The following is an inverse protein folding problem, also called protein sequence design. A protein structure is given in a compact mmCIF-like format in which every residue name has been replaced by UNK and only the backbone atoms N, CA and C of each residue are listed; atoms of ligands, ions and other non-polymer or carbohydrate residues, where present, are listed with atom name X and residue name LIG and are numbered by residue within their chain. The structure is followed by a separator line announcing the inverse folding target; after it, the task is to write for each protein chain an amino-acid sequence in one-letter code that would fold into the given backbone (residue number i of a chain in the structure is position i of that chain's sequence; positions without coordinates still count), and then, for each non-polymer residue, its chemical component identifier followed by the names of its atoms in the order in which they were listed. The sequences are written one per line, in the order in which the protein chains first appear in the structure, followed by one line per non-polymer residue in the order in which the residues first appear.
data_IF_942739727085
#
_entry.id   IF_942739727085
#
_cell.length_a   1.000
_cell.length_b   1.000
_cell.length_c   1.000
_cell.angle_alpha   90.00
_cell.angle_beta   90.00
_cell.angle_gamma   90.00
#
_symmetry.space_group_name_H-M   'P 1'
#
loop_
_entity.id
_entity.type
_entity.pdbx_description
1 polymer ?
#
# COMPACT_ATOMS: atom_id res chain seq x y z
N UNK A 1 -37.96 -40.61 -9.42
CA UNK A 1 -38.02 -38.84 -9.02
C UNK A 1 -39.23 -38.28 -9.48
N UNK A 2 -39.80 -37.87 -8.38
CA UNK A 2 -41.30 -37.37 -8.28
C UNK A 2 -41.19 -36.06 -8.90
N UNK A 3 -42.60 -35.22 -9.23
CA UNK A 3 -41.73 -33.85 -10.34
C UNK A 3 -41.71 -32.85 -8.77
N UNK A 4 -41.59 -33.11 -7.31
CA UNK A 4 -41.28 -31.98 -6.48
C UNK A 4 -39.63 -32.22 -6.23
N UNK A 5 -39.30 -33.90 -6.31
CA UNK A 5 -38.20 -34.00 -6.12
C UNK A 5 -37.18 -33.08 -7.08
N UNK A 6 -37.22 -33.79 -8.37
CA UNK A 6 -36.99 -32.65 -9.25
C UNK A 6 -36.60 -31.22 -9.42
N UNK A 7 -37.54 -30.71 -8.33
CA UNK A 7 -37.35 -29.28 -8.00
C UNK A 7 -36.63 -29.17 -6.95
N UNK A 8 -35.90 -29.93 -6.31
CA UNK A 8 -35.48 -29.70 -4.79
C UNK A 8 -34.14 -29.43 -5.52
N UNK A 9 -33.78 -28.17 -4.23
CA UNK A 9 -32.24 -27.92 -4.11
C UNK A 9 -31.65 -28.52 -3.79
N UNK A 10 -31.93 -29.43 -3.13
CA UNK A 10 -31.20 -30.34 -2.85
C UNK A 10 -30.72 -32.14 -3.93
N UNK A 11 -31.40 -31.96 -4.96
CA UNK A 11 -31.02 -32.75 -6.17
C UNK A 11 -30.52 -32.17 -7.25
N UNK A 12 -30.02 -30.96 -6.90
CA UNK A 12 -29.16 -30.15 -8.46
C UNK A 12 -28.10 -30.25 -8.06
N UNK A 13 -27.90 -30.34 -9.16
CA UNK A 13 -25.89 -30.19 -9.10
C UNK A 13 -26.11 -29.09 -10.82
N UNK A 14 -25.06 -28.30 -10.43
CA UNK A 14 -24.86 -27.18 -11.38
C UNK A 14 -23.17 -27.60 -12.30
N UNK A 15 -22.96 -27.54 -13.13
CA UNK A 15 -22.35 -28.11 -14.16
C UNK A 15 -22.00 -27.46 -15.65
N UNK A 16 -20.92 -26.94 -15.76
CA UNK A 16 -20.83 -26.80 -17.05
C UNK A 16 -20.96 -27.77 -18.22
N UNK A 17 -21.24 -27.34 -19.68
CA UNK A 17 -21.48 -27.97 -20.85
C UNK A 17 -20.79 -29.62 -20.77
N UNK A 18 -19.30 -28.95 -20.59
CA UNK A 18 -18.46 -30.27 -20.74
C UNK A 18 -18.22 -31.45 -19.64
N UNK A 19 -18.59 -31.01 -18.74
CA UNK A 19 -18.56 -31.69 -17.10
C UNK A 19 -20.15 -32.48 -17.23
N UNK A 20 -21.03 -32.06 -17.56
CA UNK A 20 -22.22 -32.35 -17.49
C UNK A 20 -22.49 -33.95 -18.64
N UNK A 21 -21.57 -33.71 -19.82
CA UNK A 21 -21.62 -34.50 -20.56
C UNK A 21 -20.68 -35.58 -20.22
N UNK A 22 -19.44 -35.44 -19.60
CA UNK A 22 -19.05 -36.67 -19.05
C UNK A 22 -19.38 -37.37 -17.66
N UNK A 23 -20.03 -36.72 -17.08
CA UNK A 23 -21.28 -37.75 -15.93
C UNK A 23 -21.57 -38.43 -16.50
N UNK A 24 -22.78 -38.09 -17.69
CA UNK A 24 -23.72 -38.52 -18.41
C UNK A 24 -23.02 -39.96 -19.27
N UNK A 25 -22.11 -39.55 -19.66
CA UNK A 25 -21.35 -40.64 -20.52
C UNK A 25 -20.51 -41.41 -19.20
N UNK A 26 -19.73 -41.97 -18.46
CA UNK A 26 -19.24 -42.83 -17.64
C UNK A 26 -19.47 -43.07 -16.00
N UNK A 27 -20.85 -43.26 -15.49
CA UNK A 27 -21.61 -43.25 -14.75
C UNK A 27 -21.17 -44.40 -13.15
N UNK A 28 -20.35 -45.15 -14.09
CA UNK A 28 -19.35 -45.95 -13.11
C UNK A 28 -18.27 -45.24 -12.57
N UNK A 29 -17.42 -43.87 -13.23
CA UNK A 29 -16.31 -43.61 -12.34
C UNK A 29 -17.30 -41.88 -12.13
N UNK A 30 -18.35 -41.92 -12.37
CA UNK A 30 -19.18 -40.90 -11.60
C UNK A 30 -20.32 -40.82 -11.11
N UNK A 31 -20.46 -41.92 -10.07
CA UNK A 31 -21.32 -42.56 -9.06
C UNK A 31 -22.44 -41.13 -8.30
N UNK A 32 -23.18 -41.75 -7.89
CA UNK A 32 -24.14 -40.57 -7.26
C UNK A 32 -23.56 -40.31 -5.72
N UNK A 33 -22.78 -41.34 -5.25
CA UNK A 33 -22.13 -40.82 -4.00
C UNK A 33 -20.96 -39.80 -4.49
N UNK A 34 -20.03 -40.15 -5.35
CA UNK A 34 -19.19 -38.78 -5.72
C UNK A 34 -19.96 -37.65 -6.29
N UNK A 35 -20.54 -37.61 -6.79
CA UNK A 35 -21.53 -36.25 -7.25
C UNK A 35 -21.90 -35.80 -6.15
N UNK A 36 -22.68 -36.28 -4.82
CA UNK A 36 -22.59 -35.46 -3.88
C UNK A 36 -22.16 -34.88 -3.23
N UNK A 37 -20.72 -35.73 -2.96
CA UNK A 37 -19.96 -35.13 -2.37
C UNK A 37 -19.17 -33.90 -2.68
N UNK A 38 -19.22 -34.13 -4.66
CA UNK A 38 -18.89 -32.90 -5.33
C UNK A 38 -19.55 -31.79 -4.54
N UNK A 39 -20.82 -32.01 -5.07
CA UNK A 39 -22.11 -30.96 -4.34
C UNK A 39 -21.59 -30.33 -3.27
N UNK A 40 -21.48 -31.20 -1.75
CA UNK A 40 -21.06 -30.72 -0.55
C UNK A 40 -19.70 -30.35 -0.55
N UNK A 41 -18.60 -30.45 -1.44
CA UNK A 41 -17.31 -29.40 -1.19
C UNK A 41 -17.46 -27.91 -2.30
N UNK A 42 -18.55 -28.36 -3.38
CA UNK A 42 -18.36 -27.10 -3.82
C UNK A 42 -19.43 -26.03 -2.89
N UNK A 43 -20.38 -26.35 -2.54
CA UNK A 43 -21.47 -25.63 -1.02
C UNK A 43 -20.52 -25.18 0.45
N UNK A 44 -19.66 -26.14 0.32
CA UNK A 44 -18.62 -25.61 2.19
C UNK A 44 -17.68 -24.61 1.36
N UNK A 45 -16.82 -24.83 -0.14
CA UNK A 45 -16.01 -23.60 -0.72
C UNK A 45 -17.01 -22.54 -0.88
N UNK A 46 -18.31 -21.96 -1.02
CA UNK A 46 -18.44 -21.26 -1.36
C UNK A 46 -19.10 -20.40 -0.32
N UNK A 47 -19.40 -20.90 1.10
CA UNK A 47 -19.63 -20.60 2.44
C UNK A 47 -18.63 -20.09 2.93
N UNK A 48 -17.44 -20.77 2.67
CA UNK A 48 -15.95 -19.98 3.37
C UNK A 48 -15.66 -18.95 2.65
N UNK A 49 -15.73 -19.21 1.26
CA UNK A 49 -15.21 -17.87 0.52
C UNK A 49 -16.35 -16.54 0.64
N UNK A 50 -17.31 -16.75 1.13
CA UNK A 50 -18.45 -15.84 1.89
C UNK A 50 -18.03 -15.19 3.28
N UNK A 51 -17.65 -16.04 4.00
CA UNK A 51 -16.74 -16.25 5.57
C UNK A 51 -15.67 -15.50 5.02
N UNK A 52 -14.24 -15.92 4.41
CA UNK A 52 -13.00 -15.09 4.03
C UNK A 52 -12.88 -14.29 3.45
N UNK A 53 -14.11 -13.68 2.70
CA UNK A 53 -14.16 -12.49 2.01
C UNK A 53 -12.61 -11.29 2.39
N UNK A 54 -12.63 -11.65 3.70
CA UNK A 54 -12.41 -10.58 4.84
C UNK A 54 -10.51 -10.99 4.64
N UNK A 55 -10.40 -11.96 4.49
CA UNK A 55 -8.65 -12.33 4.09
C UNK A 55 -7.99 -12.05 2.43
N UNK A 56 -9.38 -11.74 1.76
CA UNK A 56 -9.01 -11.10 0.30
C UNK A 56 -8.74 -9.65 0.79
N UNK A 57 -9.60 -9.09 0.86
CA UNK A 57 -9.42 -7.72 1.43
C UNK A 57 -7.81 -7.32 2.21
N UNK A 58 -7.77 -8.29 3.54
CA UNK A 58 -6.62 -8.20 4.07
C UNK A 58 -5.23 -8.25 3.12
N UNK A 59 -5.71 -9.36 2.16
CA UNK A 59 -4.36 -9.95 1.26
C UNK A 59 -4.11 -8.05 0.49
N UNK A 60 -5.31 -7.54 0.29
CA UNK A 60 -5.13 -6.24 -0.84
C UNK A 60 -4.41 -5.32 -0.47
N UNK A 61 -4.95 -4.66 0.86
CA UNK A 61 -4.70 -3.96 1.80
C UNK A 61 -3.35 -4.21 2.15
N UNK A 62 -2.41 -5.40 2.65
CA UNK A 62 -1.10 -5.81 3.17
C UNK A 62 -0.30 -5.34 1.32
N UNK A 63 -0.72 -5.85 0.14
CA UNK A 63 0.03 -5.46 -0.71
C UNK A 63 -0.19 -3.88 -1.19
N UNK A 64 -1.18 -2.87 -1.26
CA UNK A 64 -0.80 -1.75 -0.98
C UNK A 64 -0.50 -0.90 -0.40
N UNK A 65 -0.05 -1.08 1.40
CA UNK A 65 1.12 -1.64 2.24
C UNK A 65 2.18 -1.42 1.83
N UNK A 66 2.64 -2.67 1.29
CA UNK A 66 3.74 -3.17 1.00
C UNK A 66 4.85 -2.14 -0.41
N UNK A 67 3.56 -1.87 -1.49
CA UNK A 67 3.87 -1.16 -2.27
C UNK A 67 4.01 0.61 -1.90
N UNK A 68 3.58 1.16 -1.27
CA UNK A 68 4.01 2.04 -0.61
C UNK A 68 5.23 2.30 0.67
N UNK A 69 5.42 0.91 1.08
CA UNK A 69 6.62 0.62 2.16
C UNK A 69 8.43 0.84 0.75
N UNK A 70 7.93 1.18 -0.25
CA UNK A 70 8.62 1.19 -1.55
C UNK A 70 8.84 3.11 -2.18
N UNK A 71 7.45 3.17 -2.16
CA UNK A 71 7.39 4.91 -1.78
C UNK A 71 8.22 5.17 -0.92
N UNK A 72 8.63 5.01 0.43
CA UNK A 72 9.45 5.34 1.52
C UNK A 72 10.92 5.22 1.35
N UNK A 73 11.51 4.25 0.51
CA UNK A 73 12.63 3.81 0.21
C UNK A 73 13.43 4.93 -0.46
N UNK A 74 13.84 5.79 -0.03
CA UNK A 74 14.35 6.94 -0.55
C UNK A 74 15.21 8.21 0.40
N UNK A 75 16.03 8.57 0.09
CA UNK A 75 16.79 9.89 0.67
C UNK A 75 16.21 10.38 1.63
N UNK A 76 15.06 10.79 1.00
CA UNK A 76 13.75 12.35 1.37
C UNK A 76 13.66 11.65 2.91
N UNK A 77 13.01 9.81 3.38
CA UNK A 77 12.89 9.87 4.24
C UNK A 77 13.69 8.83 4.92
N UNK A 78 15.13 8.85 5.11
CA UNK A 78 16.08 8.61 5.54
C UNK A 78 17.26 9.09 6.11
N UNK A 79 17.66 10.34 5.16
CA UNK A 79 18.74 11.11 5.28
C UNK A 79 18.63 12.73 6.47
N UNK A 80 19.09 13.19 7.80
CA UNK A 80 19.12 14.03 8.23
C UNK A 80 18.56 15.56 6.89
N UNK A 81 18.13 16.45 7.13
CA UNK A 81 17.61 17.29 6.17
C UNK A 81 18.95 17.95 5.15
N UNK A 82 19.57 18.10 6.85
CA UNK A 82 20.96 18.76 6.35
C UNK A 82 22.07 17.57 4.99
N UNK A 83 21.70 16.53 5.20
CA UNK A 83 22.50 15.60 3.88
C UNK A 83 21.69 15.41 2.87
N UNK A 84 20.79 15.85 2.90
CA UNK A 84 19.89 16.09 1.66
C UNK A 84 20.45 16.64 0.85
N UNK A 85 19.90 16.59 -0.53
CA UNK A 85 20.84 16.83 -1.71
C UNK A 85 20.19 18.33 -2.22
N UNK A 86 19.90 18.19 -3.23
CA UNK A 86 19.17 19.24 -3.74
C UNK A 86 17.99 19.56 -3.30
N UNK A 87 17.53 21.00 -2.67
CA UNK A 87 15.69 21.14 -2.11
C UNK A 87 14.98 20.54 -3.23
N UNK A 88 14.96 21.29 -4.62
CA UNK A 88 14.18 20.78 -5.67
C UNK A 88 13.97 18.95 -5.56
N UNK A 89 15.16 18.78 -5.66
CA UNK A 89 15.22 17.24 -5.52
C UNK A 89 14.12 16.38 -4.22
N UNK A 90 14.13 17.05 -3.17
CA UNK A 90 13.38 16.65 -2.11
C UNK A 90 11.98 17.20 -2.43
N UNK A 91 11.59 18.26 -2.55
CA UNK A 91 9.88 18.60 -2.86
C UNK A 91 9.51 18.15 -4.15
N UNK A 92 10.10 17.44 -5.10
CA UNK A 92 9.63 16.22 -5.92
C UNK A 92 9.41 15.51 -5.49
N UNK A 93 10.57 14.78 -4.62
CA UNK A 93 10.14 13.40 -3.88
C UNK A 93 9.21 13.25 -2.92
N UNK A 94 8.68 14.54 -2.00
CA UNK A 94 7.35 14.10 -1.72
C UNK A 94 6.66 14.42 -2.62
N UNK A 95 6.23 15.23 -3.38
CA UNK A 95 5.28 15.33 -4.56
C UNK A 95 5.18 13.92 -5.31
N UNK A 96 6.13 13.29 -5.34
CA UNK A 96 5.98 12.00 -6.08
C UNK A 96 5.69 10.80 -5.08
N UNK A 97 5.51 10.97 -3.80
CA UNK A 97 5.29 10.20 -2.80
C UNK A 97 3.87 10.76 -2.47
N UNK A 98 3.60 11.64 -2.36
CA UNK A 98 1.67 11.88 -2.50
C UNK A 98 1.23 11.55 -3.89
N UNK A 99 1.73 12.05 -4.82
CA UNK A 99 1.18 11.19 -5.90
C UNK A 99 0.90 9.70 -5.95
N UNK A 100 1.65 8.83 -5.64
CA UNK A 100 2.03 7.23 -5.40
C UNK A 100 1.05 7.02 -4.12
N UNK A 101 0.81 7.95 -3.08
CA UNK A 101 -0.25 7.36 -1.80
C UNK A 101 -1.23 7.39 -2.68
N UNK A 102 -1.80 8.65 -3.50
CA UNK A 102 -3.12 9.20 -3.74
C UNK A 102 -3.94 7.73 -5.14
N UNK A 103 -2.79 7.74 -6.18
CA UNK A 103 -2.79 6.83 -7.19
C UNK A 103 -2.46 5.42 -7.24
N UNK A 104 -1.45 5.34 -6.83
CA UNK A 104 -0.94 3.74 -7.13
C UNK A 104 0.19 3.55 -7.66
N UNK A 105 0.82 4.84 -8.57
CA UNK A 105 1.34 5.08 -9.24
C UNK A 105 3.00 5.67 -9.36
N UNK A 106 3.89 4.75 -8.83
CA UNK A 106 5.48 5.18 -9.17
C UNK A 106 6.06 5.56 -10.24
N UNK A 107 7.11 6.26 -9.97
CA UNK A 107 7.93 6.57 -11.51
C UNK A 107 8.99 6.80 -11.19
N UNK A 108 9.74 6.84 -12.24
CA UNK A 108 11.39 7.49 -12.01
C UNK A 108 11.64 8.95 -12.44
N UNK A 109 12.24 9.11 -12.17
CA UNK A 109 12.72 10.92 -12.82
C UNK A 109 12.21 10.96 -13.84
N UNK A 110 12.60 10.44 -15.01
CA UNK A 110 12.38 10.53 -16.20
C UNK A 110 10.83 10.19 -16.53
N UNK A 111 9.79 10.17 -15.73
CA UNK A 111 8.37 9.70 -16.15
C UNK A 111 8.17 8.26 -16.32
N UNK A 112 9.12 6.96 -16.39
CA UNK A 112 9.02 5.67 -16.64
C UNK A 112 8.29 5.20 -15.40
N UNK A 113 7.36 4.38 -15.70
CA UNK A 113 6.84 3.81 -14.56
C UNK A 113 7.57 2.55 -13.78
N UNK A 114 7.81 2.64 -12.43
CA UNK A 114 8.06 1.59 -11.88
C UNK A 114 7.52 0.64 -11.16
N UNK A 115 6.14 0.81 -10.36
CA UNK A 115 5.59 0.00 -10.14
C UNK A 115 4.32 0.81 -9.96
N UNK A 116 2.80 -0.25 -10.21
CA UNK A 116 1.90 0.38 -9.94
C UNK A 116 0.70 -0.68 -8.79
N UNK A 117 -0.18 0.25 -8.36
CA UNK A 117 -0.84 -0.31 -7.40
C UNK A 117 -2.42 0.05 -7.00
N UNK A 118 -2.96 0.04 -6.12
CA UNK A 118 -4.06 1.04 -6.03
C UNK A 118 -3.48 1.98 -4.58
N UNK A 119 -4.01 2.99 -5.02
CA UNK A 119 -4.37 4.20 -3.85
C UNK A 119 -4.98 4.23 -2.80
N UNK A 120 -4.08 4.61 -1.36
CA UNK A 120 -4.69 4.48 -0.41
C UNK A 120 -6.37 4.47 -0.41
N UNK A 121 -7.16 5.23 -1.02
CA UNK A 121 -8.98 4.81 -0.98
C UNK A 121 -9.02 3.60 -1.03
N UNK A 122 -8.72 2.88 -1.74
CA UNK A 122 -8.63 1.61 -2.12
C UNK A 122 -8.53 0.55 -0.63
N UNK A 123 -8.04 1.23 0.23
CA UNK A 123 -8.05 0.10 1.44
C UNK A 123 -8.85 0.45 2.19
N UNK A 124 -9.32 -0.59 2.28
CA UNK A 124 -10.29 -1.23 3.07
C UNK A 124 -10.25 -1.46 4.88
N UNK A 125 -9.45 -1.60 5.46
CA UNK A 125 -8.98 -0.92 7.20
C UNK A 125 -8.81 0.57 7.05
N UNK A 126 -9.93 1.12 7.74
CA UNK A 126 -10.36 2.18 7.90
C UNK A 126 -9.15 3.06 9.20
N UNK A 127 -8.41 2.08 9.67
CA UNK A 127 -7.51 2.71 10.60
C UNK A 127 -5.92 3.05 10.12
N UNK A 128 -5.79 2.20 9.09
CA UNK A 128 -4.61 2.23 8.11
C UNK A 128 -4.62 3.49 7.27
N UNK A 129 -6.05 3.53 6.76
CA UNK A 129 -6.24 4.95 5.34
C UNK A 129 -6.22 5.67 6.10
N UNK A 130 -6.66 6.00 7.06
CA UNK A 130 -6.88 6.91 8.25
C UNK A 130 -5.09 7.69 8.31
N UNK A 131 -4.55 6.63 9.01
CA UNK A 131 -2.69 6.84 8.97
C UNK A 131 -2.26 7.56 7.92
N UNK A 132 -2.73 6.63 6.48
CA UNK A 132 -1.70 7.16 5.47
C UNK A 132 -2.53 8.79 5.05
N UNK A 133 -3.98 8.96 5.60
CA UNK A 133 -4.62 10.12 5.23
C UNK A 133 -3.22 11.45 6.16
N UNK A 134 -2.96 10.97 7.32
CA UNK A 134 -2.79 11.92 8.05
C UNK A 134 -0.68 11.93 7.41
N UNK A 135 0.06 11.04 7.48
CA UNK A 135 0.61 10.79 6.35
C UNK A 135 0.78 11.69 5.06
N UNK A 136 -0.13 11.65 4.52
CA UNK A 136 -0.19 12.77 2.82
C UNK A 136 -0.48 13.92 3.65
N UNK A 137 -1.17 14.66 4.38
CA UNK A 137 -1.32 16.31 4.91
C UNK A 137 0.32 16.17 5.83
N UNK A 138 0.81 15.58 6.80
CA UNK A 138 2.50 15.99 6.62
C UNK A 138 3.40 16.21 5.71
N UNK A 139 3.26 15.15 5.12
CA UNK A 139 3.92 15.56 3.56
C UNK A 139 4.20 16.54 2.82
N UNK A 140 2.45 17.36 2.26
CA UNK A 140 1.99 18.46 1.99
C UNK A 140 2.43 19.90 3.10
N UNK A 141 2.44 19.04 4.45
CA UNK A 141 2.98 20.52 4.89
C UNK A 141 4.51 20.38 5.04
N UNK A 142 5.00 19.49 4.40
CA UNK A 142 6.47 19.81 4.33
C UNK A 142 6.90 20.67 3.41
N UNK A 143 6.44 20.11 2.24
CA UNK A 143 6.36 21.30 0.95
C UNK A 143 5.79 22.35 1.04
N UNK A 144 4.87 22.79 1.74
CA UNK A 144 4.75 24.27 1.62
C UNK A 144 5.48 24.74 2.96
N UNK A 145 5.85 24.51 3.87
CA UNK A 145 7.18 24.72 4.80
C UNK A 145 8.15 25.07 3.68
N UNK A 146 8.42 23.88 3.29
CA UNK A 146 9.62 24.61 2.11
C UNK A 146 9.88 25.71 1.23
N UNK A 147 8.54 26.20 0.57
CA UNK A 147 7.82 27.04 -0.17
C UNK A 147 8.00 28.45 0.51
N UNK A 148 7.53 28.51 1.71
CA UNK A 148 7.72 29.23 3.04
C UNK A 148 9.53 29.59 2.95
N UNK A 149 9.89 29.02 3.09
CA UNK A 149 11.43 29.07 3.79
C UNK A 149 12.31 29.45 2.58
N UNK A 150 11.65 29.40 1.34
CA UNK A 150 12.48 29.68 0.14
C UNK A 150 12.13 30.94 -0.01
N UNK A 151 11.03 31.38 0.15
CA UNK A 151 10.53 32.76 -0.31
C UNK A 151 11.13 33.56 1.03
N UNK A 152 11.52 33.05 1.76
CA UNK A 152 11.69 33.99 2.84
C UNK A 152 13.50 33.71 2.99
N UNK A 153 14.28 32.85 2.58
CA UNK A 153 15.71 32.92 2.13
C UNK A 153 15.50 32.44 3.17
N UNK A 154 15.26 31.58 4.08
CA UNK A 154 15.21 30.91 5.27
C UNK A 154 17.18 29.98 5.00
N UNK A 155 17.09 29.65 4.19
CA UNK A 155 18.06 28.28 3.85
C UNK A 155 18.95 29.08 1.96
N UNK A 156 20.29 28.61 2.58
CA UNK A 156 21.23 29.43 1.55
C UNK A 156 21.69 28.54 0.47
N UNK A 157 22.25 28.55 -0.71
CA UNK A 157 23.00 27.60 -1.44
C UNK A 157 24.50 28.38 -1.71
N UNK A 158 24.76 27.09 -1.55
CA UNK A 158 26.15 27.43 -1.91
C UNK A 158 27.32 26.41 -2.82
N UNK A 159 28.11 26.62 -3.91
CA UNK A 159 28.70 25.71 -4.60
C UNK A 159 27.78 26.32 -6.42
N UNK A 160 29.00 26.19 -7.12
CA UNK A 160 28.46 26.21 -8.55
C UNK A 160 28.19 24.63 -9.08
N UNK A 161 28.60 24.02 -8.76
CA UNK A 161 28.27 22.45 -9.62
C UNK A 161 27.20 21.63 -8.63
N UNK A 162 28.12 21.34 -7.13
CA UNK A 162 27.73 20.70 -6.06
C UNK A 162 26.91 21.70 -4.92
N UNK A 163 25.73 22.06 -5.34
CA UNK A 163 24.70 22.89 -4.33
C UNK A 163 24.89 22.39 -3.25
N UNK A 164 25.09 22.73 -2.15
CA UNK A 164 24.90 22.70 -1.05
C UNK A 164 24.02 23.86 0.03
N UNK A 165 23.17 22.96 0.83
CA UNK A 165 21.90 24.11 1.11
C UNK A 165 22.42 23.84 2.78
N UNK A 166 22.27 24.67 3.40
CA UNK A 166 22.15 25.23 4.88
C UNK A 166 21.32 25.66 4.94
N UNK A 167 20.19 25.30 6.54
CA UNK A 167 19.22 26.25 7.00
C UNK A 167 20.14 27.33 7.60
N UNK A 168 19.97 28.25 7.82
CA UNK A 168 19.68 29.49 8.38
C UNK A 168 19.38 29.43 9.85
N UNK A 169 18.41 28.55 9.81
CA UNK A 169 17.31 28.73 10.71
C UNK A 169 16.62 27.13 11.53
N UNK A 170 18.24 26.65 13.02
CA UNK A 170 18.43 25.35 13.04
C UNK A 170 16.85 24.69 13.53
N UNK A 171 16.26 25.33 14.06
CA UNK A 171 14.79 24.97 14.59
C UNK A 171 13.78 24.59 13.02
N UNK A 172 13.85 25.57 12.03
CA UNK A 172 13.66 24.75 10.84
C UNK A 172 13.98 23.94 10.30
N UNK A 173 14.87 23.32 10.48
CA UNK A 173 15.88 22.40 9.78
C UNK A 173 15.65 21.10 10.74
N UNK A 174 15.23 21.36 12.22
CA UNK A 174 14.81 20.46 13.18
C UNK A 174 12.99 19.86 13.05
N UNK A 175 12.45 20.94 12.21
CA UNK A 175 11.26 20.49 12.51
C UNK A 175 11.06 19.74 11.02
N UNK A 176 11.55 19.93 9.75
CA UNK A 176 11.78 18.81 8.63
C UNK A 176 12.07 17.30 9.29
N UNK A 177 13.36 17.23 10.14
CA UNK A 177 14.10 16.27 10.84
C UNK A 177 12.20 15.43 11.65
N UNK A 178 11.95 16.10 12.49
CA UNK A 178 10.89 15.55 13.30
C UNK A 178 9.63 14.63 12.60
N UNK A 179 9.12 16.05 11.88
CA UNK A 179 8.06 15.48 10.68
C UNK A 179 8.66 14.43 10.11
N UNK A 180 9.23 14.19 9.27
CA UNK A 180 9.69 13.19 8.81
C UNK A 180 9.68 12.00 9.31
N UNK A 181 11.05 11.89 10.56
CA UNK A 181 11.06 10.79 11.61
C UNK A 181 8.89 10.22 11.87
N UNK A 182 8.40 11.51 12.24
CA UNK A 182 6.83 10.97 12.90
C UNK A 182 6.05 10.53 11.19
N UNK A 183 6.40 10.41 10.29
CA UNK A 183 6.03 10.04 9.06
C UNK A 183 6.33 8.63 9.17
N UNK A 184 7.94 8.37 9.31
CA UNK A 184 8.25 7.30 9.48
C UNK A 184 7.34 5.96 10.73
N UNK A 185 7.32 6.68 11.86
CA UNK A 185 6.76 6.38 12.94
C UNK A 185 5.16 5.34 12.22
N UNK A 186 4.35 6.41 11.83
CA UNK A 186 3.11 6.49 11.92
C UNK A 186 2.82 4.92 10.94
N UNK A 187 3.91 4.89 9.62
CA UNK A 187 4.27 3.82 8.82
C UNK A 187 4.74 2.58 9.46
N UNK A 188 5.74 3.01 10.20
CA UNK A 188 5.84 1.40 11.01
C UNK A 188 5.07 0.78 11.90
N UNK A 189 3.71 1.83 12.84
CA UNK A 189 3.27 1.32 13.08
C UNK A 189 2.13 0.51 12.10
N UNK A 190 1.72 0.75 11.11
CA UNK A 190 0.81 -0.42 9.98
C UNK A 190 1.79 -1.43 9.32
N UNK A 191 3.11 -0.82 10.06
CA UNK A 191 3.70 -2.63 9.57
C UNK A 191 3.84 -3.45 10.69
N UNK A 192 3.60 -2.70 11.99
CA UNK A 192 3.42 -3.91 13.01
C UNK A 192 2.05 -4.55 13.37
N UNK A 193 1.04 -4.06 12.95
CA UNK A 193 -0.10 -4.34 12.57
C UNK A 193 0.08 -5.80 11.55
N UNK A 194 0.54 -5.73 10.99
CA UNK A 194 0.98 -6.21 9.69
C UNK A 194 1.58 -7.82 9.95
N UNK A 195 2.49 -7.88 11.38
CA UNK A 195 3.13 -8.09 11.45
C UNK A 195 4.46 -8.50 10.35
N UNK A 196 5.09 -6.84 9.87
CA UNK A 196 6.66 -7.03 9.71
C UNK A 196 7.30 -6.14 9.91
N UNK A 197 8.21 -5.68 10.22
CA UNK A 197 9.26 -5.03 10.51
C UNK A 197 9.24 -4.00 10.42
N UNK A 198 9.02 -3.14 11.16
CA UNK A 198 8.73 -1.37 10.42
C UNK A 198 10.12 -0.40 9.87
N UNK A 199 10.18 0.54 9.10
CA UNK A 199 11.17 1.06 9.16
C UNK A 199 11.46 2.26 9.70
N UNK A 200 12.57 1.86 9.94
CA UNK A 200 13.67 2.87 10.53
C UNK A 200 14.12 3.87 10.09
N UNK A 201 14.06 5.03 10.44
CA UNK A 201 14.96 6.14 10.34
C UNK A 201 16.30 6.28 11.40
N UNK A 202 17.09 6.61 10.46
CA UNK A 202 18.67 6.29 11.23
C UNK A 202 18.78 7.63 12.08
N UNK A 203 18.50 7.31 13.71
CA UNK A 203 18.75 7.58 14.88
C UNK A 203 19.99 8.47 15.13
N UNK A 204 20.42 8.66 14.44
CA UNK A 204 21.44 9.79 14.17
C UNK A 204 21.59 11.00 14.59
N UNK A 205 21.49 11.38 16.28
CA UNK A 205 21.83 12.23 17.15
C UNK A 205 23.68 12.45 16.86
N UNK A 206 23.66 13.32 16.06
CA UNK A 206 24.64 13.99 15.49
C UNK A 206 24.68 14.77 17.09
N UNK A 207 25.91 13.94 18.41
CA UNK A 207 25.97 14.89 19.43
C UNK A 207 27.08 15.46 18.19
N UNK A 208 26.86 17.09 18.46
CA UNK A 208 27.79 18.21 17.91
C UNK A 208 29.57 18.20 18.41
#
# INVERSE_FOLDING_TARGET
MTSQERKAYENGIWLCQSCSKLIDSDVQRYSTDKLKKWKEISEQMAVLELETGTEGEFTTDREIIKFFLCCFDRSAFRDPICQEGRMEDFDKAIEDTIIALNTGILRTRDGKILRKSEGKSAISNDEWREKLNVIGDMLSALRRRLKIAKAAGAYSTYGEEEVMYCFSDRQLGEWFDSTREEIVKILSSICEDMGISGLRFPQNKYRW
#
